data_IF_971219683801
#
_entry.id   IF_971219683801
#
_cell.length_a   1.000
_cell.length_b   1.000
_cell.length_c   1.000
_cell.angle_alpha   90.00
_cell.angle_beta   90.00
_cell.angle_gamma   90.00
#
_symmetry.space_group_name_H-M   'P 1'
#
loop_
_entity.id
_entity.type
_entity.pdbx_description
1 polymer ?
#
# COMPACT_ATOMS: atom_id res chain seq x y z
N UNK A 1 -15.61 -22.14 -36.29
CA UNK A 1 -16.85 -22.25 -35.66
C UNK A 1 -16.90 -23.11 -34.40
N UNK A 2 -16.05 -22.15 -33.52
CA UNK A 2 -16.00 -22.13 -31.73
C UNK A 2 -16.20 -20.85 -31.31
N UNK A 3 -17.60 -20.84 -31.09
CA UNK A 3 -18.45 -19.50 -30.18
C UNK A 3 -18.47 -20.79 -28.63
N UNK A 4 -18.01 -21.42 -28.00
CA UNK A 4 -18.17 -22.35 -26.81
C UNK A 4 -18.66 -20.88 -25.88
N UNK A 5 -20.03 -21.16 -26.06
CA UNK A 5 -21.19 -20.59 -25.08
C UNK A 5 -20.85 -20.94 -23.43
N UNK A 6 -20.28 -20.07 -23.05
CA UNK A 6 -20.18 -20.07 -21.28
C UNK A 6 -21.35 -19.68 -20.75
N UNK A 7 -21.83 -21.08 -20.11
CA UNK A 7 -22.70 -21.28 -19.31
C UNK A 7 -23.01 -19.61 -18.41
N UNK A 8 -24.54 -19.13 -18.64
CA UNK A 8 -24.66 -18.10 -18.00
C UNK A 8 -24.38 -17.90 -16.54
N UNK A 9 -24.71 -18.89 -15.56
CA UNK A 9 -24.94 -19.72 -14.34
C UNK A 9 -23.43 -19.76 -13.84
N UNK A 10 -21.98 -19.26 -14.79
CA UNK A 10 -20.83 -19.50 -14.29
C UNK A 10 -20.86 -17.85 -13.91
N UNK A 11 -21.09 -17.02 -14.75
CA UNK A 11 -20.96 -15.53 -15.27
C UNK A 11 -21.62 -14.79 -13.61
N UNK A 12 -22.36 -15.50 -13.30
CA UNK A 12 -23.04 -15.14 -11.89
C UNK A 12 -22.29 -15.20 -10.67
N UNK A 13 -22.19 -16.24 -10.61
CA UNK A 13 -21.20 -17.16 -9.27
C UNK A 13 -20.00 -16.37 -9.48
N UNK A 14 -19.50 -16.00 -10.56
CA UNK A 14 -17.65 -15.32 -10.49
C UNK A 14 -18.12 -13.85 -10.40
N UNK A 15 -19.57 -13.10 -10.75
CA UNK A 15 -19.73 -11.62 -10.54
C UNK A 15 -20.10 -11.59 -9.02
N UNK A 16 -21.07 -12.71 -8.56
CA UNK A 16 -21.04 -12.54 -6.55
C UNK A 16 -19.67 -13.08 -6.11
N UNK A 17 -19.05 -13.42 -6.59
CA UNK A 17 -17.13 -13.36 -5.84
C UNK A 17 -16.67 -12.17 -5.27
N UNK A 18 -16.67 -11.63 -6.93
CA UNK A 18 -16.08 -10.30 -7.08
C UNK A 18 -16.34 -8.52 -5.82
N UNK A 19 -17.91 -8.88 -6.20
CA UNK A 19 -18.79 -7.77 -5.62
C UNK A 19 -18.64 -7.95 -4.14
N UNK A 20 -18.02 -8.91 -3.41
CA UNK A 20 -18.45 -9.58 -1.83
C UNK A 20 -16.95 -8.72 -1.41
N UNK A 21 -15.65 -9.00 -2.32
CA UNK A 21 -14.45 -8.84 -1.61
C UNK A 21 -14.14 -7.21 -1.95
N UNK A 22 -14.51 -7.11 -2.77
CA UNK A 22 -14.42 -5.34 -3.40
C UNK A 22 -15.31 -4.37 -2.30
N UNK A 23 -16.39 -4.31 -2.37
CA UNK A 23 -17.09 -4.00 -1.06
C UNK A 23 -16.08 -3.88 0.01
N UNK A 24 -16.01 -5.49 0.79
CA UNK A 24 -15.00 -5.17 2.12
C UNK A 24 -13.96 -4.51 1.88
N UNK A 25 -12.69 -4.81 1.05
CA UNK A 25 -11.74 -4.68 1.28
C UNK A 25 -11.85 -2.81 0.82
N UNK A 26 -12.82 -2.23 0.10
CA UNK A 26 -12.54 -1.26 -0.61
C UNK A 26 -13.08 -0.12 0.56
N UNK A 27 -13.88 -0.57 1.12
CA UNK A 27 -14.71 0.54 1.90
C UNK A 27 -13.94 0.41 3.14
N UNK A 28 -13.13 -0.28 3.53
CA UNK A 28 -12.48 -0.22 4.88
C UNK A 28 -11.18 0.68 4.30
N UNK A 29 -10.45 0.12 3.44
CA UNK A 29 -9.41 1.00 2.46
C UNK A 29 -10.00 2.19 2.77
N UNK A 30 -10.97 3.14 2.37
CA UNK A 30 -11.40 4.20 1.89
C UNK A 30 -11.76 5.00 3.27
N UNK A 31 -11.91 4.52 4.24
CA UNK A 31 -11.81 4.74 5.96
C UNK A 31 -10.74 4.99 6.32
N UNK A 32 -9.73 4.32 6.30
CA UNK A 32 -8.14 4.34 6.80
C UNK A 32 -7.51 6.01 5.61
N UNK A 33 -8.10 5.66 4.68
CA UNK A 33 -7.39 6.56 3.67
C UNK A 33 -8.04 7.96 4.56
N UNK A 34 -9.50 8.13 4.54
CA UNK A 34 -9.92 9.53 4.79
C UNK A 34 -9.76 9.77 6.25
N UNK A 35 -9.37 8.77 7.20
CA UNK A 35 -8.60 8.93 8.71
C UNK A 35 -7.30 9.69 8.30
N UNK A 36 -6.54 9.12 7.48
CA UNK A 36 -5.05 9.26 7.75
C UNK A 36 -4.99 10.89 6.78
N UNK A 37 -5.68 11.15 5.84
CA UNK A 37 -6.19 12.41 5.05
C UNK A 37 -6.78 13.11 6.10
N UNK A 38 -7.27 13.20 6.72
CA UNK A 38 -7.65 13.94 8.13
C UNK A 38 -6.80 14.15 9.34
N UNK A 39 -5.83 13.46 9.51
CA UNK A 39 -5.13 13.53 10.67
C UNK A 39 -3.43 14.12 10.42
N UNK A 40 -3.05 14.02 8.97
CA UNK A 40 -1.67 14.11 9.10
C UNK A 40 -1.16 15.76 7.46
N UNK A 41 -2.52 15.73 6.89
CA UNK A 41 -2.32 16.55 6.13
C UNK A 41 -2.10 16.84 4.41
N UNK A 42 -2.18 16.91 3.51
CA UNK A 42 -1.44 17.00 1.86
C UNK A 42 -0.75 16.11 1.49
N UNK A 43 0.63 16.90 2.35
CA UNK A 43 1.87 16.63 2.56
C UNK A 43 2.54 15.30 2.52
N UNK A 44 1.79 14.83 4.16
CA UNK A 44 2.34 14.12 4.52
C UNK A 44 0.90 12.62 3.74
N UNK A 45 0.48 12.69 3.34
CA UNK A 45 -0.60 11.43 2.57
C UNK A 45 0.59 10.85 1.58
N UNK A 46 1.30 11.68 1.03
CA UNK A 46 2.16 10.97 0.08
C UNK A 46 3.37 10.20 0.80
N UNK A 47 3.55 10.77 1.83
CA UNK A 47 4.67 9.85 2.67
C UNK A 47 3.34 8.35 3.13
N UNK A 48 2.39 8.04 3.17
CA UNK A 48 1.76 6.72 3.53
C UNK A 48 1.35 6.26 2.19
N UNK A 49 1.44 7.28 1.12
CA UNK A 49 1.48 6.26 0.23
C UNK A 49 3.25 5.01 -0.11
N UNK A 50 4.40 5.88 0.33
CA UNK A 50 5.32 5.14 0.35
C UNK A 50 5.62 4.66 1.23
N UNK A 51 4.88 4.58 2.54
CA UNK A 51 4.77 3.76 3.81
C UNK A 51 3.93 2.36 3.16
N UNK A 52 3.01 2.44 2.70
CA UNK A 52 2.22 1.56 2.36
C UNK A 52 3.26 -0.14 1.81
N UNK A 53 4.04 0.18 0.40
CA UNK A 53 4.87 -0.98 0.39
C UNK A 53 5.41 -1.64 1.46
N UNK A 54 6.42 -0.09 1.88
CA UNK A 54 7.37 -0.89 3.19
C UNK A 54 6.57 -2.02 4.35
N UNK A 55 5.80 -0.93 5.14
CA UNK A 55 4.83 -1.66 6.09
C UNK A 55 3.79 -2.71 5.63
N UNK A 56 3.27 -3.10 4.07
CA UNK A 56 3.36 -4.27 3.81
C UNK A 56 4.46 -5.50 3.44
N UNK A 57 5.27 -5.29 3.27
CA UNK A 57 6.66 -6.20 3.23
C UNK A 57 6.86 -6.38 5.11
N UNK A 58 6.79 -5.73 5.89
CA UNK A 58 6.99 -5.77 6.90
C UNK A 58 5.77 -7.07 8.05
N UNK A 59 4.62 -6.53 7.41
CA UNK A 59 3.78 -7.34 7.58
C UNK A 59 3.91 -9.12 7.00
N UNK A 60 4.18 -9.18 5.84
CA UNK A 60 4.39 -10.19 5.08
C UNK A 60 4.99 -11.20 5.53
N UNK A 61 6.91 -10.34 5.87
CA UNK A 61 7.87 -11.33 6.74
C UNK A 61 7.46 -12.06 8.36
N UNK A 62 6.77 -10.66 8.69
CA UNK A 62 5.89 -11.29 10.21
C UNK A 62 5.21 -11.85 10.44
N UNK A 63 4.09 -11.79 9.68
CA UNK A 63 3.14 -12.13 10.20
C UNK A 63 2.78 -13.89 9.19
N UNK A 64 3.33 -13.91 7.85
CA UNK A 64 3.03 -14.79 6.79
C UNK A 64 4.34 -15.51 6.30
N UNK A 65 5.70 -15.33 6.97
CA UNK A 65 6.57 -16.10 7.03
C UNK A 65 7.52 -16.25 5.55
N UNK A 66 7.17 -15.42 4.80
CA UNK A 66 7.43 -15.43 3.05
C UNK A 66 8.93 -14.77 3.29
N UNK A 67 9.24 -16.05 2.41
CA UNK A 67 10.92 -15.21 1.73
C UNK A 67 11.13 -14.54 1.26
N UNK A 68 11.22 -13.23 1.60
CA UNK A 68 11.46 -11.88 0.84
C UNK A 68 12.90 -11.68 -0.02
N UNK A 69 12.76 -11.52 -1.19
CA UNK A 69 13.53 -11.78 -2.17
C UNK A 69 14.98 -10.31 -1.99
N UNK A 70 15.66 -10.48 -2.00
CA UNK A 70 16.74 -10.01 -2.11
C UNK A 70 16.48 -8.60 -2.82
N UNK A 71 16.01 -8.86 -3.93
CA UNK A 71 15.18 -7.20 -4.58
C UNK A 71 14.12 -6.91 -4.45
N UNK A 72 13.23 -7.22 -3.49
CA UNK A 72 11.81 -6.95 -2.83
C UNK A 72 13.13 -5.53 -1.18
N UNK A 73 14.05 -5.76 -0.52
CA UNK A 73 14.75 -5.56 0.00
C UNK A 73 15.52 -4.17 -0.50
N UNK A 74 16.08 -4.80 -1.55
CA UNK A 74 16.70 -3.44 -2.63
C UNK A 74 15.50 -2.34 -2.60
N UNK A 75 14.33 -2.80 -3.21
CA UNK A 75 13.01 -2.00 -3.54
C UNK A 75 12.52 -0.95 -2.16
N UNK A 76 12.50 -1.69 -1.29
CA UNK A 76 12.42 -0.89 0.43
C UNK A 76 12.83 -0.25 0.58
N UNK A 77 14.50 -0.59 0.31
CA UNK A 77 15.91 0.53 0.96
C UNK A 77 15.60 1.78 -0.14
N UNK A 78 14.90 1.56 -1.54
CA UNK A 78 15.21 2.69 -2.39
C UNK A 78 13.80 3.41 -1.83
N UNK A 79 13.31 3.05 -1.91
CA UNK A 79 11.81 3.61 -1.25
C UNK A 79 12.50 4.40 -0.39
N UNK A 80 12.75 4.32 0.95
CA UNK A 80 13.08 4.84 2.01
C UNK A 80 13.90 5.41 2.51
N UNK A 81 14.95 5.31 1.16
CA UNK A 81 16.05 6.37 1.16
C UNK A 81 15.38 7.71 0.44
N UNK A 82 14.86 7.42 -0.39
CA UNK A 82 13.94 8.37 -1.32
C UNK A 82 13.36 9.34 -0.43
N UNK A 83 12.21 8.66 0.17
CA UNK A 83 11.30 9.40 1.74
C UNK A 83 12.51 9.94 2.80
N UNK A 84 13.40 10.00 2.80
CA UNK A 84 14.26 10.51 4.09
C UNK A 84 14.99 11.82 2.90
N UNK A 85 15.30 11.45 1.67
CA UNK A 85 15.84 12.85 1.02
C UNK A 85 14.20 14.32 0.75
N UNK A 86 13.20 13.44 0.65
CA UNK A 86 12.30 14.36 0.50
C UNK A 86 11.40 14.98 1.47
N UNK A 87 11.23 14.17 2.85
CA UNK A 87 10.63 14.25 4.41
C UNK A 87 11.38 15.84 4.68
N UNK A 88 12.38 16.23 4.31
CA UNK A 88 13.23 17.63 5.05
C UNK A 88 13.25 17.38 6.01
N UNK A 89 12.62 16.78 7.08
CA UNK A 89 12.94 16.96 8.50
C UNK A 89 14.24 16.64 9.01
N UNK A 90 14.94 15.99 8.53
CA UNK A 90 16.75 15.69 8.52
C UNK A 90 17.48 16.79 8.13
N UNK A 91 17.01 17.96 7.62
CA UNK A 91 17.13 19.74 7.55
C UNK A 91 16.45 20.43 8.72
N UNK A 92 15.78 20.04 9.30
CA UNK A 92 15.40 20.64 10.52
C UNK A 92 16.38 19.93 11.68
N UNK A 93 16.35 18.40 12.27
CA UNK A 93 17.66 18.13 12.78
C UNK A 93 18.37 18.70 12.32
N UNK A 94 18.93 18.55 11.44
CA UNK A 94 20.55 19.51 11.04
C UNK A 94 20.65 20.56 11.45
N UNK A 95 19.72 21.47 11.13
CA UNK A 95 20.12 23.46 11.33
C UNK A 95 19.58 23.38 13.37
N UNK A 96 18.96 22.52 14.25
CA UNK A 96 18.73 22.40 15.31
C UNK A 96 19.96 22.32 16.14
N UNK A 97 20.62 21.13 15.51
CA UNK A 97 21.97 20.89 15.94
C UNK A 97 23.37 21.37 15.46
N UNK A 98 22.95 22.62 15.28
CA UNK A 98 23.85 23.43 15.11
C UNK A 98 23.35 25.25 15.19
N UNK A 99 22.92 25.49 16.58
CA UNK A 99 22.49 26.68 17.40
C UNK A 99 22.05 26.04 18.51
#
# INVERSE_FOLDING_TARGET
>A
MISGAFPKAILHRIADSFSRIANISTAAAYLLYFRILAIVGATNVLLVMFLIPSSALWLGVGVLGEAVNALEYIGMGCILLWLNVIEGRVRQWVMFGLN
#
